data_IF_042722905719
#
_entry.id   IF_042722905719
#
_cell.length_a   1.000
_cell.length_b   1.000
_cell.length_c   1.000
_cell.angle_alpha   90.00
_cell.angle_beta   90.00
_cell.angle_gamma   90.00
#
_symmetry.space_group_name_H-M   'P 1'
#
loop_
_entity.id
_entity.type
_entity.pdbx_description
1 polymer ?
#
# COMPACT_ATOMS: atom_id res chain seq x y z
N UNK A 1 3.76 3.94 13.45
CA UNK A 1 3.32 3.18 13.08
C UNK A 1 4.55 2.34 12.94
N UNK A 2 4.71 0.83 12.61
CA UNK A 2 5.94 -0.06 13.06
C UNK A 2 5.52 -0.81 11.71
N UNK A 3 6.36 -1.34 10.28
CA UNK A 3 5.96 -2.40 8.98
C UNK A 3 7.22 -3.00 8.65
N UNK A 4 6.94 -3.78 8.18
CA UNK A 4 8.16 -4.88 7.41
C UNK A 4 8.34 -4.22 5.74
N UNK A 5 9.81 -3.73 5.95
CA UNK A 5 10.64 -3.56 5.03
C UNK A 5 10.67 -4.87 3.69
N UNK A 6 10.91 -4.34 2.80
CA UNK A 6 11.68 -5.60 1.54
C UNK A 6 12.27 -6.84 2.37
N UNK A 7 13.26 -6.17 3.33
CA UNK A 7 13.97 -6.84 4.12
C UNK A 7 13.41 -7.41 5.43
N UNK A 8 12.27 -8.04 5.51
CA UNK A 8 12.06 -8.54 6.38
C UNK A 8 12.17 -7.66 7.78
N UNK A 9 12.40 -6.12 7.73
CA UNK A 9 13.08 -5.86 8.73
C UNK A 9 11.43 -4.66 9.49
N UNK A 10 11.56 -4.35 10.76
CA UNK A 10 10.42 -3.62 11.57
C UNK A 10 11.28 -2.36 11.42
N UNK A 11 10.72 -1.99 10.29
CA UNK A 11 10.65 0.24 10.39
C UNK A 11 9.41 0.70 11.05
N UNK A 12 10.36 1.73 11.23
CA UNK A 12 9.21 2.70 11.56
C UNK A 12 8.92 3.27 10.20
N UNK A 13 7.33 3.64 10.12
CA UNK A 13 6.69 4.43 8.38
C UNK A 13 7.05 5.59 8.67
N UNK A 14 7.55 6.58 9.57
CA UNK A 14 8.09 7.55 9.07
C UNK A 14 10.02 7.62 8.92
N UNK A 15 10.50 6.62 9.26
CA UNK A 15 11.62 6.50 8.10
C UNK A 15 11.30 6.04 6.77
N UNK A 16 10.55 4.71 6.73
CA UNK A 16 10.37 4.88 5.16
C UNK A 16 9.44 5.49 4.26
N UNK A 17 8.63 6.50 5.29
CA UNK A 17 8.33 8.03 3.85
C UNK A 17 9.31 8.59 3.97
N UNK A 18 10.47 9.00 4.74
CA UNK A 18 11.67 9.51 4.39
C UNK A 18 12.12 9.09 3.31
N UNK A 19 12.92 7.30 3.21
CA UNK A 19 13.54 6.82 2.38
C UNK A 19 12.92 7.30 1.06
N UNK A 20 11.13 6.81 0.49
CA UNK A 20 10.70 7.01 0.03
C UNK A 20 10.92 8.45 -1.10
N UNK A 21 10.73 9.60 -0.17
CA UNK A 21 10.71 11.15 -0.17
C UNK A 21 12.48 11.29 -0.90
N UNK A 22 13.47 10.76 -0.89
CA UNK A 22 14.68 10.84 -0.98
C UNK A 22 15.17 10.01 -2.22
N UNK A 23 14.69 8.71 -2.25
CA UNK A 23 15.13 8.17 -3.59
C UNK A 23 13.84 8.64 -5.02
N UNK A 24 12.47 9.62 -4.82
CA UNK A 24 11.78 9.52 -5.20
C UNK A 24 10.95 8.53 -5.82
N UNK A 25 9.95 9.10 -6.20
CA UNK A 25 8.71 7.97 -7.26
C UNK A 25 8.78 7.47 -8.71
N UNK A 26 9.93 8.06 -9.12
CA UNK A 26 10.78 7.81 -10.62
C UNK A 26 9.94 8.21 -11.78
N UNK A 27 10.34 7.92 -12.73
CA UNK A 27 9.50 8.34 -14.23
C UNK A 27 8.35 7.94 -14.66
N UNK A 28 7.66 9.00 -15.37
CA UNK A 28 6.26 7.93 -15.83
C UNK A 28 4.96 8.47 -15.43
N UNK A 29 3.78 8.17 -16.26
CA UNK A 29 2.26 7.89 -15.69
C UNK A 29 2.31 7.19 -15.38
N UNK A 30 1.44 6.69 -13.83
CA UNK A 30 1.26 5.57 -13.31
C UNK A 30 -0.24 5.82 -13.38
N UNK A 31 -1.23 4.51 -14.06
CA UNK A 31 -2.85 4.33 -14.30
C UNK A 31 -3.65 3.98 -12.71
N UNK A 32 -4.18 4.05 -13.04
CA UNK A 32 -5.13 3.18 -11.56
C UNK A 32 -5.23 1.66 -11.61
N UNK A 33 -5.13 0.79 -12.88
CA UNK A 33 -4.93 -0.37 -12.67
C UNK A 33 -3.35 -0.38 -12.14
N UNK A 34 -2.17 0.39 -12.70
CA UNK A 34 -0.98 -0.06 -12.18
C UNK A 34 -1.17 0.19 -10.70
N UNK A 35 -1.90 1.17 -9.79
CA UNK A 35 -1.60 1.17 -8.40
C UNK A 35 -2.78 0.07 -7.86
N UNK A 36 -3.79 -0.64 -8.42
CA UNK A 36 -4.61 -1.49 -8.32
C UNK A 36 -3.73 -3.06 -7.85
N UNK A 37 -3.08 -2.94 -9.36
CA UNK A 37 -2.28 -4.51 -9.15
C UNK A 37 -0.75 -4.34 -7.93
N UNK A 38 -0.29 -3.04 -7.46
CA UNK A 38 0.79 -3.02 -6.90
C UNK A 38 0.38 -3.33 -5.44
N UNK A 39 -1.05 -2.88 -5.15
CA UNK A 39 -2.11 -3.25 -4.07
C UNK A 39 -2.20 -4.62 -3.54
N UNK A 40 -2.67 -4.87 -4.86
CA UNK A 40 -3.01 -6.39 -4.65
C UNK A 40 -1.92 -7.12 -4.26
N UNK A 41 -0.80 -7.33 -5.12
CA UNK A 41 0.55 -7.87 -4.92
C UNK A 41 1.11 -7.74 -3.31
N UNK A 42 0.97 -6.65 -2.93
CA UNK A 42 1.35 -6.19 -1.53
C UNK A 42 0.62 -7.16 -0.21
N UNK A 43 -1.01 -7.08 -0.82
CA UNK A 43 -1.64 -7.92 -0.06
C UNK A 43 -1.64 -9.20 -0.42
N UNK A 44 -0.86 -10.19 -1.25
CA UNK A 44 -0.48 -11.78 -1.78
C UNK A 44 0.11 -11.70 -0.92
N UNK A 45 1.26 -11.10 -1.00
CA UNK A 45 2.65 -11.44 -0.14
C UNK A 45 2.16 -11.18 1.12
N UNK A 46 1.58 -10.68 1.85
CA UNK A 46 1.18 -10.73 3.23
C UNK A 46 0.22 -11.65 3.81
N UNK A 47 -0.62 -11.83 2.72
CA UNK A 47 -0.99 -13.33 2.95
C UNK A 47 -0.34 -14.53 2.44
N UNK A 48 0.42 -14.72 1.88
CA UNK A 48 1.33 -15.79 2.18
C UNK A 48 2.26 -15.86 2.89
N UNK A 49 2.78 -14.53 3.14
CA UNK A 49 3.44 -14.40 4.60
C UNK A 49 2.67 -15.51 6.03
N UNK A 50 1.76 -14.64 6.12
CA UNK A 50 0.68 -15.22 7.14
C UNK A 50 0.17 -16.83 7.01
N UNK A 51 0.10 -17.35 5.80
CA UNK A 51 -0.18 -18.38 5.32
C UNK A 51 0.97 -19.20 5.61
N UNK A 52 2.45 -18.76 5.40
CA UNK A 52 3.78 -19.44 6.28
C UNK A 52 4.10 -20.02 7.67
N UNK A 53 3.46 -18.75 8.51
CA UNK A 53 3.66 -18.76 9.64
C UNK A 53 1.93 -20.21 10.03
N UNK A 54 1.09 -20.15 9.23
CA UNK A 54 -0.05 -21.05 9.64
C UNK A 54 0.10 -22.16 9.25
N UNK A 55 0.91 -22.29 8.12
CA UNK A 55 1.48 -23.82 7.47
C UNK A 55 2.42 -24.79 8.14
N UNK A 56 2.73 -24.16 9.11
CA UNK A 56 3.34 -25.22 10.49
C UNK A 56 2.48 -26.14 11.03
N UNK A 57 1.02 -25.59 11.02
CA UNK A 57 -0.08 -26.88 10.99
C UNK A 57 -0.93 -26.90 9.91
N UNK A 58 -1.07 -28.87 9.67
CA UNK A 58 -1.10 -28.89 8.18
C UNK A 58 -2.75 -28.20 7.38
N UNK A 59 -2.54 -27.32 6.79
CA UNK A 59 -3.57 -27.20 6.07
C UNK A 59 -3.03 -26.79 4.14
N UNK A 60 -3.75 -26.99 3.03
CA UNK A 60 -3.11 -27.37 1.74
C UNK A 60 -3.68 -25.48 1.38
N UNK A 61 -3.29 -24.24 1.36
CA UNK A 61 -3.93 -22.92 0.22
C UNK A 61 -3.58 -23.38 -0.93
N UNK A 62 -4.35 -22.92 -1.65
CA UNK A 62 -4.58 -22.59 -3.48
C UNK A 62 -3.91 -21.05 -3.46
N UNK A 63 -2.76 -21.01 -4.08
CA UNK A 63 -2.25 -20.32 -4.70
C UNK A 63 -2.73 -18.91 -5.33
N UNK A 64 -2.55 -18.02 -4.01
CA UNK A 64 -3.67 -16.08 -4.36
C UNK A 64 -2.64 -15.82 -5.50
N UNK A 65 -3.48 -14.90 -6.59
CA UNK A 65 -2.70 -14.33 -8.15
C UNK A 65 -3.90 -13.09 -7.76
N UNK A 66 -3.44 -11.87 -8.36
CA UNK A 66 -3.88 -10.50 -8.85
C UNK A 66 -5.20 -11.02 -9.49
N UNK A 67 -5.26 -11.91 -10.48
CA UNK A 67 -6.47 -12.31 -10.96
C UNK A 67 -7.93 -12.81 -9.71
N UNK A 68 -7.30 -13.41 -8.73
CA UNK A 68 -8.42 -13.81 -7.83
C UNK A 68 -8.86 -13.47 -6.71
N UNK A 69 -8.20 -11.51 -6.70
CA UNK A 69 -8.47 -10.69 -5.89
C UNK A 69 -9.35 -9.75 -6.27
N UNK A 70 -10.52 -9.52 -5.56
CA UNK A 70 -11.28 -8.59 -5.53
C UNK A 70 -10.88 -6.99 -5.96
N UNK A 71 -10.00 -7.03 -6.76
CA UNK A 71 -9.01 -5.37 -7.21
C UNK A 71 -9.93 -4.28 -6.36
N UNK A 72 -10.89 -4.01 -6.84
CA UNK A 72 -11.96 -3.00 -6.64
C UNK A 72 -12.43 -2.54 -5.50
N UNK A 73 -12.40 -3.90 -4.48
CA UNK A 73 -13.10 -3.75 -3.22
C UNK A 73 -11.93 -3.21 -2.51
N UNK A 74 -10.58 -3.79 -2.74
CA UNK A 74 -9.41 -3.61 -2.34
C UNK A 74 -9.31 -2.27 -2.33
N UNK A 75 -8.87 -1.87 -3.35
CA UNK A 75 -8.71 -0.03 -3.94
C UNK A 75 -10.01 0.80 -3.65
N UNK A 76 -11.09 0.36 -3.30
CA UNK A 76 -12.37 0.73 -2.89
C UNK A 76 -11.46 1.26 -1.37
N UNK A 77 -11.79 0.05 -0.48
CA UNK A 77 -10.78 0.09 0.83
C UNK A 77 -9.90 1.24 1.06
N UNK A 78 -9.00 1.06 0.34
CA UNK A 78 -7.81 2.05 0.12
C UNK A 78 -8.37 3.65 0.31
N UNK A 79 -9.01 3.75 -0.55
CA UNK A 79 -9.29 5.12 -0.99
C UNK A 79 -10.44 5.31 0.32
N UNK A 80 -11.15 4.83 1.03
CA UNK A 80 -11.94 4.77 2.01
C UNK A 80 -11.48 5.52 3.40
N UNK A 81 -10.15 4.50 3.78
CA UNK A 81 -9.37 4.83 4.61
C UNK A 81 -8.66 5.87 4.48
N UNK A 82 -7.91 6.44 3.24
CA UNK A 82 -7.10 7.60 3.01
C UNK A 82 -8.38 8.65 3.43
N UNK A 83 -9.37 8.35 2.61
CA UNK A 83 -9.85 9.86 2.71
C UNK A 83 -10.28 10.15 3.93
N UNK A 84 -10.59 9.09 4.80
CA UNK A 84 -10.84 9.45 6.52
C UNK A 84 -9.83 9.98 6.98
N UNK A 85 -8.23 10.31 6.87
CA UNK A 85 -7.32 9.92 7.20
C UNK A 85 -6.56 11.58 6.90
N UNK A 86 -7.00 11.81 5.90
CA UNK A 86 -6.48 13.42 5.00
C UNK A 86 -7.63 14.24 5.63
N UNK A 87 -7.15 15.61 5.84
CA UNK A 87 -7.72 17.03 5.88
C UNK A 87 -7.37 18.05 4.83
N UNK A 88 -8.29 18.88 4.75
CA UNK A 88 -7.91 19.66 3.48
C UNK A 88 -6.63 20.58 3.57
N UNK A 89 -6.19 20.62 4.57
CA UNK A 89 -5.07 21.46 4.73
C UNK A 89 -3.72 20.85 4.62
N UNK A 90 -3.15 19.49 4.25
CA UNK A 90 -2.61 18.46 4.20
C UNK A 90 -1.55 18.82 3.54
N UNK A 91 0.29 19.07 4.20
CA UNK A 91 1.83 19.28 3.49
C UNK A 91 1.61 18.08 2.61
N UNK A 92 2.17 17.96 1.52
CA UNK A 92 2.26 16.93 0.89
C UNK A 92 3.26 15.92 0.99
N UNK A 93 4.31 16.05 2.08
CA UNK A 93 4.72 15.08 2.86
C UNK A 93 3.47 14.14 3.76
N UNK A 94 2.88 15.12 4.31
CA UNK A 94 1.61 13.95 5.07
C UNK A 94 0.99 13.17 4.23
N UNK A 95 0.25 14.02 2.88
CA UNK A 95 0.00 12.86 2.07
C UNK A 95 0.70 11.05 2.09
N UNK A 96 1.53 11.22 1.55
CA UNK A 96 2.78 10.15 1.47
C UNK A 96 2.30 9.57 3.06
N UNK A 97 2.53 10.01 3.71
CA UNK A 97 2.41 9.28 5.38
C UNK A 97 1.04 8.74 5.49
N UNK A 98 -0.33 9.62 5.07
CA UNK A 98 -1.43 8.88 5.53
C UNK A 98 -1.68 7.92 4.03
N UNK A 99 -0.87 7.64 3.02
CA UNK A 99 -1.34 6.54 1.83
C UNK A 99 -0.71 5.56 2.37
N UNK A 100 0.42 5.67 3.10
CA UNK A 100 1.56 4.41 4.17
C UNK A 100 -0.01 4.03 4.71
N UNK A 101 -0.29 4.83 5.64
CA UNK A 101 -0.92 4.59 7.17
C UNK A 101 -2.56 3.52 6.63
N UNK A 102 -2.55 4.56 5.53
CA UNK A 102 -3.77 3.57 4.78
C UNK A 102 -3.64 2.49 4.36
N UNK A 103 -2.43 2.24 3.85
CA UNK A 103 -2.10 1.03 3.45
C UNK A 103 -1.84 -0.43 4.36
N UNK A 104 -1.24 0.37 5.17
CA UNK A 104 -0.80 -0.29 6.53
C UNK A 104 -1.94 -1.28 7.57
N UNK A 105 -3.25 -0.14 7.37
CA UNK A 105 -4.40 -0.43 7.70
C UNK A 105 -5.18 -1.86 6.96
N UNK A 106 -4.98 -2.18 5.88
CA UNK A 106 -5.18 -3.10 4.86
C UNK A 106 -4.25 -4.41 5.08
N UNK A 107 -3.38 -4.02 4.97
CA UNK A 107 -1.94 -5.28 5.43
C UNK A 107 -1.48 -4.87 6.56
N UNK A 108 -1.92 -5.38 8.02
CA UNK A 108 -1.18 -4.80 9.34
C UNK A 108 -0.23 -5.63 9.27
N UNK A 109 1.07 -5.32 9.48
CA UNK A 109 2.36 -5.94 9.80
C UNK A 109 2.92 -6.45 8.15
N UNK A 110 2.30 -6.05 7.52
CA UNK A 110 2.21 -6.84 5.63
C UNK A 110 3.88 -6.16 5.13
N UNK A 111 4.47 -6.49 4.04
CA UNK A 111 5.86 -6.37 3.40
C UNK A 111 5.23 -5.30 2.82
N UNK A 112 6.44 -4.28 3.28
CA UNK A 112 6.05 -2.82 2.54
C UNK A 112 7.25 -3.20 1.03
N UNK A 113 6.97 -3.56 0.25
CA UNK A 113 7.70 -3.57 -1.22
C UNK A 113 8.15 -2.14 -1.57
N UNK A 114 9.05 -1.70 -1.37
CA UNK A 114 9.11 0.31 -2.12
C UNK A 114 8.99 0.57 -3.28
N UNK A 115 9.28 -0.39 -4.41
CA UNK A 115 8.69 -0.58 -5.49
C UNK A 115 6.77 -0.20 -6.13
N UNK A 116 6.58 -1.06 -5.44
CA UNK A 116 4.53 -1.44 -5.58
C UNK A 116 4.09 -0.16 -4.33
N UNK A 117 4.46 0.22 -3.44
CA UNK A 117 4.26 1.15 -2.43
C UNK A 117 4.47 2.79 -3.48
N UNK A 118 5.77 3.08 -4.19
CA UNK A 118 5.84 3.92 -4.66
C UNK A 118 4.60 4.12 -5.76
N UNK A 119 4.38 3.21 -6.50
CA UNK A 119 3.53 3.39 -7.34
C UNK A 119 2.37 3.89 -6.97
N UNK A 120 1.60 3.26 -6.07
CA UNK A 120 0.45 3.58 -5.38
C UNK A 120 0.61 5.06 -4.81
N UNK A 121 1.82 5.64 -4.27
CA UNK A 121 1.72 6.99 -4.00
C UNK A 121 1.95 7.88 -4.78
N UNK A 122 2.55 7.51 -5.97
CA UNK A 122 2.62 8.38 -7.29
C UNK A 122 1.01 8.70 -7.94
N UNK A 123 0.48 7.53 -7.91
CA UNK A 123 -1.46 7.27 -8.55
C UNK A 123 -1.44 8.68 -7.64
N UNK A 124 -1.89 8.08 -6.27
CA UNK A 124 -2.33 9.64 -5.81
C UNK A 124 -1.89 10.92 -5.87
N UNK A 125 -0.74 11.40 -5.76
CA UNK A 125 -0.03 12.62 -6.19
C UNK A 125 -0.42 12.77 -7.53
N UNK A 126 -0.75 11.99 -8.71
CA UNK A 126 -0.86 12.88 -10.08
C UNK A 126 -2.20 13.28 -9.84
N UNK A 127 -3.26 12.13 -9.51
CA UNK A 127 -4.83 12.91 -9.22
C UNK A 127 -5.42 13.70 -8.54
N UNK A 128 -4.28 13.96 -7.37
CA UNK A 128 -4.62 14.86 -6.96
C UNK A 128 -5.35 14.37 -5.57
N UNK A 129 -5.74 15.42 -4.61
CA UNK A 129 -6.79 14.78 -3.11
C UNK A 129 -7.94 14.65 -3.40
N UNK A 130 -8.44 15.73 -4.27
CA UNK A 130 -10.03 16.48 -4.57
C UNK A 130 -9.96 14.98 -5.62
N UNK A 131 -9.59 14.55 -6.45
CA UNK A 131 -10.35 13.72 -7.35
C UNK A 131 -10.20 11.99 -7.30
N UNK A 132 -9.27 11.82 -6.17
CA UNK A 132 -9.42 10.79 -5.38
C UNK A 132 -10.72 10.79 -4.16
N UNK A 133 -11.02 11.45 -3.06
CA UNK A 133 -11.22 11.89 -1.96
C UNK A 133 -12.70 12.79 -2.59
N UNK A 134 -13.71 12.89 -3.36
CA UNK A 134 -14.86 13.41 -3.57
C UNK A 134 -15.87 13.39 -2.31
N UNK A 135 -16.01 14.49 -1.85
CA UNK A 135 -16.75 15.08 -1.04
C UNK A 135 -18.18 14.70 -0.68
#
# INVERSE_FOLDING_TARGET
MLIKNENMKLVDLSIYSNEILTEGLGEGEVTEQDAQNALAQLYISYTEEQAEEFLISNMHFTTLTVESINLQGLWRKLKEIFCSLVREDSVFSKIIDFILEAIGQIIPLGVFVKSLVKIIIKYFLQRGIGAVCPV
#
